data_IF_998161287662
#
_entry.id   IF_998161287662
#
_cell.length_a   1.000
_cell.length_b   1.000
_cell.length_c   1.000
_cell.angle_alpha   90.00
_cell.angle_beta   90.00
_cell.angle_gamma   90.00
#
_symmetry.space_group_name_H-M   'P 1'
#
loop_
_entity.id
_entity.type
_entity.pdbx_description
1 polymer ?
#
# COMPACT_ATOMS: atom_id res chain seq x y z
N UNK A 1 12.81 -11.28 9.97
CA UNK A 1 12.41 -9.74 9.51
C UNK A 1 12.33 -10.03 8.43
N UNK A 2 10.98 -9.73 7.73
CA UNK A 2 10.69 -9.94 6.36
C UNK A 2 11.58 -7.88 6.26
N UNK A 3 11.94 -7.86 4.91
CA UNK A 3 12.32 -6.16 4.27
C UNK A 3 11.24 -6.24 3.62
N UNK A 4 10.77 -4.84 3.65
CA UNK A 4 9.87 -4.38 2.65
C UNK A 4 10.03 -4.56 1.40
N UNK A 5 9.16 -5.16 0.86
CA UNK A 5 9.62 -5.62 -0.96
C UNK A 5 10.15 -4.34 -1.58
N UNK A 6 11.00 -4.25 -2.98
CA UNK A 6 11.12 -2.97 -3.37
C UNK A 6 10.81 -3.43 -5.15
N UNK A 7 10.33 -2.17 -6.05
CA UNK A 7 10.56 -3.18 -6.99
C UNK A 7 10.64 -2.09 -8.20
N UNK A 8 10.91 -2.12 -9.37
CA UNK A 8 11.70 -1.28 -10.19
C UNK A 8 11.25 -1.15 -11.79
N UNK A 9 10.19 -0.45 -12.05
CA UNK A 9 9.88 0.26 -13.18
C UNK A 9 10.41 1.12 -14.03
N UNK A 10 11.46 0.16 -15.01
CA UNK A 10 12.54 1.17 -16.18
C UNK A 10 11.57 1.88 -16.82
N UNK A 11 10.51 1.32 -17.18
CA UNK A 11 9.46 1.98 -18.52
C UNK A 11 9.12 3.44 -18.03
N UNK A 12 9.08 3.40 -16.73
CA UNK A 12 7.98 4.61 -16.35
C UNK A 12 9.40 6.00 -15.51
N UNK A 13 10.37 4.73 -14.92
CA UNK A 13 11.52 5.23 -14.17
C UNK A 13 11.55 5.32 -12.45
N UNK A 14 10.53 4.64 -12.40
CA UNK A 14 10.08 4.88 -11.10
C UNK A 14 10.85 2.96 -10.17
N UNK A 15 10.47 3.24 -8.93
CA UNK A 15 10.62 2.97 -7.89
C UNK A 15 10.04 2.54 -6.74
N UNK A 16 9.28 1.30 -6.57
CA UNK A 16 8.15 1.18 -5.72
C UNK A 16 9.05 0.46 -4.08
N UNK A 17 8.43 1.43 -3.54
CA UNK A 17 8.80 0.80 -1.80
C UNK A 17 7.26 0.50 -0.95
N UNK A 18 7.35 -1.19 -0.82
CA UNK A 18 6.24 -1.12 0.25
C UNK A 18 6.73 -0.81 1.55
N UNK A 19 5.37 -0.25 2.19
CA UNK A 19 5.65 0.28 3.65
C UNK A 19 4.73 -0.46 4.28
N UNK A 20 5.04 -1.47 5.11
CA UNK A 20 4.73 -2.70 6.41
C UNK A 20 3.98 -1.88 7.54
N UNK A 21 4.03 -1.08 7.86
CA UNK A 21 4.04 -0.36 9.73
C UNK A 21 2.69 0.62 8.72
N UNK A 22 2.49 1.26 7.48
CA UNK A 22 1.60 1.79 7.22
C UNK A 22 0.99 1.04 5.81
N UNK A 23 -0.05 -0.21 5.10
CA UNK A 23 0.12 -0.55 4.35
C UNK A 23 -0.15 0.37 3.04
N UNK A 24 0.77 0.74 2.51
CA UNK A 24 0.45 2.09 0.97
C UNK A 24 2.21 1.36 0.89
N UNK A 25 2.46 2.47 -0.71
CA UNK A 25 3.43 1.89 -1.45
C UNK A 25 4.38 3.34 -1.92
N UNK A 26 4.81 3.93 -1.02
CA UNK A 26 5.62 5.21 -1.94
C UNK A 26 6.76 4.87 -3.10
N UNK A 27 6.34 5.72 -3.94
CA UNK A 27 6.69 5.83 -5.60
C UNK A 27 8.05 6.74 -5.56
N UNK A 28 9.41 6.40 -5.85
CA UNK A 28 10.01 7.52 -6.53
C UNK A 28 11.05 7.34 -7.76
N UNK A 29 11.01 8.76 -7.94
CA UNK A 29 12.02 9.02 -9.33
C UNK A 29 13.28 7.30 -9.21
N UNK A 30 13.43 6.74 -10.15
CA UNK A 30 14.85 6.23 -10.09
C UNK A 30 16.28 6.88 -10.01
N UNK A 31 16.40 8.26 -10.52
CA UNK A 31 17.42 8.66 -10.12
C UNK A 31 17.00 10.01 -8.96
N UNK A 32 16.40 9.61 -7.72
CA UNK A 32 16.61 10.34 -6.25
C UNK A 32 17.77 9.99 -5.79
N UNK A 33 17.81 10.98 -5.33
CA UNK A 33 19.34 11.49 -4.60
C UNK A 33 19.37 12.27 -3.55
N UNK A 34 19.07 10.98 -2.01
CA UNK A 34 19.37 11.49 -1.21
C UNK A 34 17.58 11.30 -0.70
N UNK A 35 17.12 12.71 0.54
CA UNK A 35 15.63 12.38 1.34
C UNK A 35 15.21 13.34 -0.10
N UNK A 36 14.86 12.66 -0.74
CA UNK A 36 13.92 13.42 -1.89
C UNK A 36 12.40 12.46 -1.91
N UNK A 37 11.62 13.62 -1.38
CA UNK A 37 9.81 13.10 -1.43
C UNK A 37 9.66 12.04 -2.26
N UNK A 38 8.28 11.20 -2.33
CA UNK A 38 7.84 10.39 -3.10
C UNK A 38 6.74 11.10 -3.60
N UNK A 39 7.02 10.55 -4.81
CA UNK A 39 6.43 11.56 -6.34
C UNK A 39 4.89 10.78 -6.46
N UNK A 40 4.86 9.68 -5.26
CA UNK A 40 3.13 9.28 -5.40
C UNK A 40 3.15 8.28 -4.08
N UNK A 41 2.13 8.48 -3.27
CA UNK A 41 1.73 7.53 -2.98
C UNK A 41 0.69 6.60 -2.89
N UNK A 42 0.92 5.53 -3.46
CA UNK A 42 -0.62 4.34 -3.12
C UNK A 42 -1.18 3.94 -1.51
N UNK A 43 -2.12 3.92 -1.44
CA UNK A 43 -2.30 3.78 -0.27
C UNK A 43 -3.96 2.85 -0.19
N UNK A 44 -4.53 2.17 0.36
CA UNK A 44 -5.71 1.12 0.63
C UNK A 44 -7.00 2.05 1.26
N UNK A 45 -6.73 3.02 1.93
CA UNK A 45 -7.48 3.97 2.63
C UNK A 45 -6.81 5.34 2.92
N UNK A 46 -7.82 6.02 3.60
CA UNK A 46 -7.54 7.88 3.66
C UNK A 46 -6.12 7.81 4.64
N UNK A 47 -5.81 8.98 4.22
CA UNK A 47 -4.55 9.26 5.12
C UNK A 47 -4.79 9.49 5.96
N UNK A 48 -3.57 9.38 7.03
CA UNK A 48 -3.15 9.19 8.35
C UNK A 48 -4.06 7.90 9.23
N UNK A 49 -5.18 7.24 7.65
CA UNK A 49 -5.59 6.07 8.73
C UNK A 49 -4.67 4.61 9.13
N UNK A 50 -4.64 4.28 10.16
CA UNK A 50 -4.65 2.50 10.27
C UNK A 50 -5.11 1.82 8.97
N UNK A 51 -3.71 1.08 8.76
CA UNK A 51 -3.88 -0.28 7.93
C UNK A 51 -4.75 -0.99 8.80
N UNK A 52 -5.72 -1.06 7.87
CA UNK A 52 -7.11 -2.53 8.33
C UNK A 52 -5.99 -3.72 7.99
N UNK A 53 -4.94 -4.01 7.91
CA UNK A 53 -3.95 -5.14 8.18
C UNK A 53 -4.64 -6.59 7.56
N UNK A 54 -5.73 -6.38 6.37
CA UNK A 54 -5.77 -7.33 6.10
C UNK A 54 -4.77 -7.61 4.97
N UNK A 55 -4.24 -8.85 5.28
CA UNK A 55 -3.16 -9.48 3.99
C UNK A 55 -3.88 -10.32 2.78
N UNK A 56 -4.69 -10.99 2.95
CA UNK A 56 -5.07 -12.36 2.28
C UNK A 56 -6.48 -12.29 2.75
N UNK A 57 -7.46 -12.17 2.29
CA UNK A 57 -9.07 -12.28 3.03
C UNK A 57 -9.36 -13.32 1.99
N UNK A 58 -9.77 -14.56 2.98
CA UNK A 58 -10.10 -15.61 1.70
C UNK A 58 -11.24 -16.03 1.82
N UNK A 59 -12.45 -15.24 1.76
CA UNK A 59 -13.69 -14.48 1.69
C UNK A 59 -13.97 -13.23 1.90
N UNK A 60 -15.12 -12.89 1.02
CA UNK A 60 -15.43 -11.70 1.78
C UNK A 60 -17.48 -11.68 1.62
N UNK A 61 -18.04 -10.94 2.32
CA UNK A 61 -19.47 -11.00 2.28
C UNK A 61 -20.21 -9.65 2.67
N UNK A 62 -21.31 -9.15 1.79
CA UNK A 62 -21.98 -7.85 1.92
C UNK A 62 -23.19 -8.08 3.29
N UNK A 63 -23.39 -7.15 4.05
CA UNK A 63 -24.58 -7.19 5.14
C UNK A 63 -25.24 -6.14 4.24
N UNK A 64 -26.45 -6.48 3.92
CA UNK A 64 -27.03 -5.13 2.95
C UNK A 64 -27.97 -4.32 4.16
N UNK A 65 -28.01 -5.17 5.46
CA UNK A 65 -29.01 -3.90 6.26
C UNK A 65 -28.03 -3.44 7.44
N UNK A 66 -26.71 -3.26 7.10
CA UNK A 66 -25.71 -1.93 7.08
C UNK A 66 -24.85 -1.28 6.23
N UNK A 67 -25.46 -1.88 5.10
CA UNK A 67 -24.25 -1.34 3.94
C UNK A 67 -23.43 -1.59 4.17
N UNK A 68 -22.43 -2.81 4.53
CA UNK A 68 -21.11 -2.82 4.92
C UNK A 68 -20.71 -4.25 4.05
N UNK A 69 -19.10 -4.10 3.54
CA UNK A 69 -18.31 -5.52 2.95
C UNK A 69 -17.60 -6.03 4.52
N UNK A 70 -17.66 -6.83 4.74
CA UNK A 70 -17.16 -8.38 5.85
C UNK A 70 -16.54 -8.52 5.17
N UNK A 71 -15.01 -8.74 6.36
CA UNK A 71 -14.08 -9.03 5.52
C UNK A 71 -13.36 -9.65 7.31
N UNK A 72 -13.54 -11.41 6.74
CA UNK A 72 -12.60 -12.03 7.42
C UNK A 72 -11.13 -11.67 8.02
N UNK A 73 -10.45 -11.36 9.34
CA UNK A 73 -9.32 -11.33 9.29
C UNK A 73 -8.76 -12.22 10.24
#
# INVERSE_FOLDING_TARGET
KSPPGIALDAKLGELYVANMGTPSITVFPVMANGDVAPSRTIRGGPAGAVGLMIGNPGAVGYDSKREQILVPN
#
